data_IF_355571651271
#
_entry.id   IF_355571651271
#
_cell.length_a   1.000
_cell.length_b   1.000
_cell.length_c   1.000
_cell.angle_alpha   90.00
_cell.angle_beta   90.00
_cell.angle_gamma   90.00
#
_symmetry.space_group_name_H-M   'P 1'
#
loop_
_entity.id
_entity.type
_entity.pdbx_description
1 polymer ?
#
# COMPACT_ATOMS: atom_id res chain seq x y z
N UNK A 1 -36.52 -30.90 -42.19
CA UNK A 1 -35.08 -30.40 -42.36
C UNK A 1 -35.36 -29.31 -41.39
N UNK A 2 -35.85 -28.13 -40.58
CA UNK A 2 -35.41 -26.88 -40.38
C UNK A 2 -34.21 -26.80 -39.59
N UNK A 3 -33.30 -25.86 -39.94
CA UNK A 3 -32.25 -25.46 -39.78
C UNK A 3 -31.99 -24.17 -38.69
N UNK A 4 -31.42 -24.90 -37.30
CA UNK A 4 -31.76 -23.96 -36.34
C UNK A 4 -31.13 -23.13 -36.27
N UNK A 5 -31.12 -21.85 -36.21
CA UNK A 5 -30.20 -20.68 -36.34
C UNK A 5 -30.06 -20.44 -34.55
N UNK A 6 -28.30 -20.69 -34.49
CA UNK A 6 -27.89 -20.22 -33.16
C UNK A 6 -27.71 -18.46 -33.03
N UNK A 7 -28.09 -18.08 -32.53
CA UNK A 7 -28.67 -16.62 -31.90
C UNK A 7 -27.11 -16.54 -31.04
N UNK A 8 -26.35 -15.55 -31.61
CA UNK A 8 -25.00 -15.21 -30.99
C UNK A 8 -25.19 -14.28 -30.23
N UNK A 9 -25.12 -14.42 -28.79
CA UNK A 9 -24.93 -13.44 -27.46
C UNK A 9 -23.70 -12.17 -28.25
N UNK A 10 -24.54 -11.12 -28.21
CA UNK A 10 -23.48 -9.87 -28.35
C UNK A 10 -22.97 -9.73 -27.06
N UNK A 11 -21.64 -10.12 -26.71
CA UNK A 11 -20.68 -9.59 -26.01
C UNK A 11 -21.21 -8.10 -26.00
N UNK A 12 -21.17 -7.11 -25.00
CA UNK A 12 -21.13 -6.00 -24.61
C UNK A 12 -19.88 -5.14 -24.64
N UNK A 13 -18.93 -5.83 -25.14
CA UNK A 13 -17.76 -4.92 -24.93
C UNK A 13 -18.18 -3.71 -26.04
N UNK A 14 -18.65 -2.27 -25.71
CA UNK A 14 -18.42 -1.19 -26.11
C UNK A 14 -16.79 -0.70 -25.86
N UNK A 15 -15.95 -0.63 -26.88
CA UNK A 15 -14.49 -0.32 -26.70
C UNK A 15 -15.17 1.06 -26.41
N UNK A 16 -15.22 1.92 -25.53
CA UNK A 16 -14.60 3.21 -25.20
C UNK A 16 -13.28 3.10 -26.19
N UNK A 17 -13.52 3.48 -27.48
CA UNK A 17 -11.97 4.10 -28.12
C UNK A 17 -11.59 5.78 -27.78
N UNK A 18 -11.05 5.70 -26.53
CA UNK A 18 -10.25 6.63 -25.71
C UNK A 18 -9.52 6.55 -26.70
N UNK A 19 -8.92 8.44 -28.06
CA UNK A 19 -8.28 8.65 -28.74
C UNK A 19 -6.77 8.27 -27.78
N UNK A 20 -6.00 7.77 -27.46
CA UNK A 20 -4.81 7.75 -27.51
C UNK A 20 -3.83 8.59 -28.31
N UNK A 21 -3.47 9.81 -27.47
CA UNK A 21 -2.68 10.78 -28.05
C UNK A 21 -1.50 10.62 -27.22
N UNK A 22 -0.60 10.75 -27.94
CA UNK A 22 0.86 10.95 -27.30
C UNK A 22 1.12 12.27 -26.24
N UNK A 23 0.54 13.21 -26.36
CA UNK A 23 0.09 14.20 -25.39
C UNK A 23 -0.39 13.31 -23.66
N UNK A 24 -0.92 12.45 -23.69
CA UNK A 24 -1.09 12.04 -22.53
C UNK A 24 0.39 11.93 -21.38
N UNK A 25 1.40 11.40 -22.17
CA UNK A 25 2.68 11.59 -21.43
C UNK A 25 3.67 12.42 -20.80
N UNK A 26 2.92 13.40 -21.65
CA UNK A 26 3.06 15.27 -21.78
C UNK A 26 2.64 15.68 -20.43
N UNK A 27 1.62 15.42 -20.41
CA UNK A 27 1.16 15.90 -19.48
C UNK A 27 0.89 15.11 -18.29
N UNK A 28 1.33 13.51 -18.24
CA UNK A 28 1.65 13.10 -16.59
C UNK A 28 2.99 13.66 -16.44
N UNK A 29 3.92 13.70 -17.50
CA UNK A 29 5.44 14.43 -17.16
C UNK A 29 5.11 16.13 -16.07
N UNK A 30 3.80 16.73 -16.82
CA UNK A 30 4.14 18.04 -16.68
C UNK A 30 3.19 17.52 -14.73
N UNK A 31 2.50 17.03 -14.43
CA UNK A 31 2.08 16.85 -13.01
C UNK A 31 2.92 16.45 -12.48
N UNK A 32 3.68 15.64 -12.65
CA UNK A 32 4.70 15.04 -11.96
C UNK A 32 5.91 16.43 -11.65
N UNK A 33 6.07 17.06 -12.62
CA UNK A 33 6.86 18.03 -12.47
C UNK A 33 6.37 19.25 -11.61
N UNK A 34 5.29 19.45 -11.55
CA UNK A 34 4.69 20.27 -10.14
C UNK A 34 4.79 19.47 -8.97
N UNK A 35 4.10 18.26 -8.87
CA UNK A 35 4.30 17.32 -7.69
C UNK A 35 5.88 17.47 -6.95
N UNK A 36 7.03 17.53 -7.98
CA UNK A 36 7.91 17.19 -7.33
C UNK A 36 8.44 18.69 -6.77
N UNK A 37 7.84 19.97 -7.24
CA UNK A 37 8.26 21.43 -6.65
C UNK A 37 7.18 21.33 -5.05
N UNK A 38 6.21 21.18 -5.75
CA UNK A 38 5.45 20.97 -3.98
C UNK A 38 6.04 20.43 -3.29
N UNK A 39 6.38 19.02 -3.72
CA UNK A 39 7.40 18.20 -2.73
C UNK A 39 8.63 18.73 -1.95
N UNK A 40 9.21 20.01 -2.95
CA UNK A 40 10.87 20.29 -2.84
C UNK A 40 10.12 21.73 -1.57
N UNK A 41 8.93 22.57 -1.85
CA UNK A 41 8.71 23.46 -1.22
C UNK A 41 8.22 22.86 0.18
N UNK A 42 7.88 21.82 0.55
CA UNK A 42 7.08 21.12 1.71
C UNK A 42 8.09 20.27 2.39
N UNK A 43 9.27 20.18 2.01
CA UNK A 43 10.64 19.22 2.11
C UNK A 43 10.97 19.71 3.24
N UNK A 44 10.70 18.72 4.68
CA UNK A 44 11.11 19.52 5.96
C UNK A 44 12.12 18.39 6.27
N UNK A 45 13.25 19.08 6.33
CA UNK A 45 14.79 17.76 7.31
C UNK A 45 14.39 17.61 8.34
N UNK A 46 13.46 18.20 9.72
CA UNK A 46 13.44 18.09 10.31
C UNK A 46 12.74 16.56 11.04
N UNK A 47 13.13 16.05 12.16
CA UNK A 47 12.44 15.00 12.83
C UNK A 47 10.89 15.15 12.84
N UNK A 48 9.56 14.81 12.25
CA UNK A 48 8.61 14.54 12.84
C UNK A 48 8.48 14.68 14.64
N UNK A 49 7.31 15.47 15.26
CA UNK A 49 7.43 15.27 16.72
C UNK A 49 6.43 14.66 16.61
N UNK A 50 5.70 14.18 15.82
CA UNK A 50 4.27 12.67 16.02
C UNK A 50 5.54 11.64 16.72
N UNK A 51 6.74 11.29 16.49
CA UNK A 51 7.59 10.32 16.69
C UNK A 51 7.67 9.24 16.18
N UNK A 52 6.72 8.42 15.13
CA UNK A 52 6.89 7.65 14.22
C UNK A 52 8.38 8.17 13.41
N UNK A 53 8.37 8.86 12.68
CA UNK A 53 9.75 9.46 11.86
C UNK A 53 11.15 8.92 12.67
N UNK A 54 11.25 9.12 14.39
CA UNK A 54 12.39 8.54 15.00
C UNK A 54 12.48 7.18 14.93
N UNK A 55 10.83 6.67 15.01
CA UNK A 55 11.09 5.53 15.64
C UNK A 55 11.16 4.28 14.41
N UNK A 56 11.16 4.62 12.91
CA UNK A 56 11.00 4.03 12.15
C UNK A 56 12.53 3.97 11.66
N UNK A 57 13.01 4.94 12.03
CA UNK A 57 14.95 5.27 11.52
C UNK A 57 15.63 4.51 12.96
N UNK A 58 15.29 4.73 13.71
CA UNK A 58 15.89 3.68 15.01
C UNK A 58 15.88 2.17 14.79
N UNK A 59 14.27 1.87 14.65
CA UNK A 59 14.03 0.49 14.32
C UNK A 59 14.46 0.28 13.32
N UNK A 60 15.14 0.83 11.95
CA UNK A 60 15.57 -0.09 11.52
C UNK A 60 17.12 0.28 11.68
N UNK A 61 17.95 0.87 12.09
CA UNK A 61 19.09 1.41 12.57
C UNK A 61 19.43 -0.13 13.50
N UNK A 62 18.51 -0.18 14.71
CA UNK A 62 18.90 -1.27 15.17
C UNK A 62 18.77 -2.77 14.33
N UNK A 63 17.31 -2.98 13.42
CA UNK A 63 17.97 -3.89 13.07
C UNK A 63 19.06 -3.74 12.03
N UNK A 64 19.62 -3.01 11.98
CA UNK A 64 20.92 -3.16 11.02
C UNK A 64 22.47 -3.57 11.99
N UNK A 65 21.84 -2.88 13.17
CA UNK A 65 23.14 -2.79 14.02
C UNK A 65 23.05 -4.13 15.14
N UNK A 66 21.93 -4.27 15.78
CA UNK A 66 21.94 -5.07 16.56
C UNK A 66 20.98 -6.52 16.70
N UNK A 67 20.73 -6.52 14.92
CA UNK A 67 19.69 -7.78 14.55
C UNK A 67 18.24 -7.89 14.99
N UNK A 68 18.37 -6.70 15.88
CA UNK A 68 16.73 -6.35 16.36
C UNK A 68 15.31 -5.96 15.48
N UNK A 69 14.40 -6.91 15.17
CA UNK A 69 13.34 -7.59 14.76
C UNK A 69 12.64 -6.24 14.41
N UNK A 70 12.39 -5.02 13.43
CA UNK A 70 11.16 -3.97 14.00
C UNK A 70 10.20 -4.92 13.72
N UNK A 71 9.21 -4.75 15.47
CA UNK A 71 8.26 -5.43 15.57
C UNK A 71 7.06 -4.32 15.62
N UNK A 72 7.35 -2.85 15.85
CA UNK A 72 6.68 -2.31 16.03
C UNK A 72 6.40 -1.65 14.10
N UNK A 73 4.71 -0.76 14.21
CA UNK A 73 4.28 -1.31 12.86
C UNK A 73 5.30 -0.82 11.91
N UNK A 74 4.70 -1.47 10.77
CA UNK A 74 4.80 -1.30 9.04
C UNK A 74 6.47 -1.83 9.69
N UNK A 75 7.10 -3.18 9.46
CA UNK A 75 8.18 -3.99 9.97
C UNK A 75 8.53 -3.30 8.38
N UNK A 76 8.19 -3.91 7.80
CA UNK A 76 8.99 -3.54 5.90
C UNK A 76 9.34 -2.20 5.77
N UNK A 77 9.09 -1.20 6.27
CA UNK A 77 9.30 0.36 5.81
C UNK A 77 10.57 0.55 6.87
N UNK A 78 10.76 -0.08 8.07
CA UNK A 78 11.97 0.11 8.75
C UNK A 78 13.12 -1.02 8.46
N UNK A 79 13.09 -1.81 8.17
CA UNK A 79 13.69 -3.26 7.40
C UNK A 79 14.35 -2.01 5.87
N UNK A 80 13.72 -1.56 5.03
CA UNK A 80 13.98 -0.79 4.01
C UNK A 80 14.59 -0.05 4.34
N UNK A 81 14.50 1.12 5.51
CA UNK A 81 15.36 2.36 6.56
C UNK A 81 16.62 1.37 6.78
N UNK A 82 16.72 0.31 6.71
CA UNK A 82 18.13 -0.30 7.35
C UNK A 82 19.09 0.00 5.98
N UNK A 83 19.06 -0.22 4.38
CA UNK A 83 19.58 0.15 3.50
C UNK A 83 20.24 1.59 2.98
N UNK A 84 19.54 2.25 3.39
CA UNK A 84 20.06 3.91 3.47
C UNK A 84 21.14 4.14 4.27
N UNK A 85 20.68 3.44 5.75
CA UNK A 85 20.99 3.89 6.73
C UNK A 85 22.71 2.91 6.71
N UNK A 86 22.46 2.06 6.35
CA UNK A 86 23.94 0.74 5.93
C UNK A 86 24.76 1.95 4.74
N UNK A 87 24.19 2.59 3.76
CA UNK A 87 25.25 3.20 2.93
C UNK A 87 25.85 4.51 3.15
N UNK A 88 25.41 5.34 3.92
CA UNK A 88 24.88 6.58 4.58
C UNK A 88 24.94 7.23 5.94
N UNK A 89 24.82 6.00 6.99
CA UNK A 89 24.57 6.47 8.11
C UNK A 89 23.09 6.82 8.50
N UNK A 90 23.12 7.54 9.51
CA UNK A 90 21.62 7.73 10.14
C UNK A 90 21.57 9.38 9.47
N UNK A 91 21.60 9.55 8.09
CA UNK A 91 21.47 10.48 7.36
C UNK A 91 20.16 11.09 6.90
N UNK A 92 19.30 12.30 7.26
CA UNK A 92 18.07 12.75 7.51
C UNK A 92 17.61 13.02 5.84
N UNK A 93 18.52 12.92 5.28
CA UNK A 93 18.01 14.23 3.92
C UNK A 93 17.66 12.73 2.97
N UNK A 94 18.72 11.49 3.28
CA UNK A 94 18.72 10.65 2.63
C UNK A 94 17.92 9.58 2.98
N UNK A 95 17.40 9.38 3.90
CA UNK A 95 16.45 8.56 4.64
C UNK A 95 14.78 9.32 4.07
N UNK A 96 14.79 10.60 4.14
CA UNK A 96 13.51 11.59 4.19
C UNK A 96 13.17 11.69 2.62
N UNK A 97 14.26 11.53 1.53
CA UNK A 97 14.37 11.35 0.40
C UNK A 97 13.26 10.03 -0.17
N UNK A 98 13.50 8.59 0.42
CA UNK A 98 13.49 7.83 -0.23
C UNK A 98 11.59 8.14 0.19
N UNK A 99 11.17 8.64 0.83
CA UNK A 99 9.43 8.81 0.80
C UNK A 99 9.26 9.38 -0.50
N UNK A 100 9.73 10.84 -0.74
CA UNK A 100 9.26 11.38 -1.91
C UNK A 100 9.49 10.85 -3.11
N UNK A 101 10.56 9.99 -3.46
CA UNK A 101 10.70 9.22 -4.44
C UNK A 101 9.34 7.65 -4.72
N UNK A 102 9.24 7.17 -3.30
CA UNK A 102 8.03 6.05 -3.68
C UNK A 102 6.74 7.15 -3.97
N UNK A 103 6.40 7.91 -3.56
CA UNK A 103 5.26 9.15 -3.83
C UNK A 103 5.25 9.18 -5.64
N UNK A 104 6.21 9.55 -6.23
CA UNK A 104 6.75 9.96 -7.45
C UNK A 104 6.31 8.57 -8.14
N UNK A 105 6.54 7.30 -7.25
CA UNK A 105 7.11 5.81 -8.19
C UNK A 105 5.32 5.59 -8.01
N UNK A 106 4.85 5.81 -6.55
CA UNK A 106 3.19 5.28 -7.03
C UNK A 106 2.70 6.28 -8.04
N UNK A 107 2.66 7.45 -8.21
CA UNK A 107 1.73 8.02 -9.18
C UNK A 107 2.60 7.55 -10.45
N UNK A 108 3.86 7.16 -10.72
CA UNK A 108 4.29 6.52 -12.15
C UNK A 108 3.41 5.12 -12.31
N UNK A 109 3.49 4.63 -10.91
CA UNK A 109 2.60 2.70 -11.44
C UNK A 109 1.40 3.50 -11.62
N UNK A 110 1.12 4.12 -10.66
CA UNK A 110 -1.23 4.51 -10.98
C UNK A 110 -1.12 4.60 -12.46
N UNK A 111 -0.42 5.93 -12.69
CA UNK A 111 -0.70 6.56 -14.38
C UNK A 111 -0.15 4.86 -15.37
N UNK A 112 0.97 4.03 -15.24
CA UNK A 112 0.94 3.09 -16.20
C UNK A 112 -0.20 1.97 -15.84
N UNK A 113 -0.65 1.84 -14.83
CA UNK A 113 -1.73 1.24 -14.28
C UNK A 113 -3.34 0.73 -14.94
N UNK A 114 -3.37 2.21 -15.25
CA UNK A 114 -4.42 3.21 -16.00
C UNK A 114 -4.58 3.51 -17.20
N UNK A 115 -3.14 3.90 -17.69
CA UNK A 115 -3.27 4.14 -18.89
C UNK A 115 -3.55 3.50 -20.34
N UNK A 116 -4.50 4.08 -21.23
CA UNK A 116 -4.96 3.04 -21.78
C UNK A 116 -7.02 2.13 -21.48
N UNK A 117 -6.79 2.67 -20.11
CA UNK A 117 -8.12 2.25 -19.51
C UNK A 117 -9.02 3.14 -19.05
N UNK A 118 -8.28 4.40 -18.95
CA UNK A 118 -9.55 5.07 -18.16
C UNK A 118 -8.98 6.37 -19.21
N UNK A 119 -9.94 7.20 -19.42
CA UNK A 119 -9.96 9.23 -20.08
C UNK A 119 -8.52 9.59 -19.65
N UNK A 120 -7.76 9.81 -20.61
CA UNK A 120 -6.45 10.71 -20.65
C UNK A 120 -6.71 11.64 -19.58
N UNK A 121 -7.42 12.54 -19.88
CA UNK A 121 -7.56 13.49 -18.94
C UNK A 121 -8.67 13.17 -17.63
N UNK A 122 -8.98 12.54 -17.33
CA UNK A 122 -9.55 12.11 -16.16
C UNK A 122 -8.23 11.31 -15.49
N UNK A 123 -7.69 11.01 -15.88
CA UNK A 123 -6.03 10.04 -15.49
C UNK A 123 -5.27 11.07 -14.94
N UNK A 124 -5.26 12.21 -15.87
CA UNK A 124 -4.42 13.40 -15.53
C UNK A 124 -4.86 14.17 -13.94
N UNK A 125 -6.30 14.74 -14.39
CA UNK A 125 -6.91 15.13 -13.42
C UNK A 125 -6.60 14.42 -11.85
N UNK A 126 -6.68 13.14 -12.05
CA UNK A 126 -6.98 12.48 -10.13
C UNK A 126 -4.83 12.52 -10.17
N UNK A 127 -4.18 12.46 -11.03
CA UNK A 127 -2.86 12.60 -10.68
C UNK A 127 -2.21 14.02 -10.14
N UNK A 128 -3.07 14.88 -10.81
CA UNK A 128 -2.54 16.32 -10.52
C UNK A 128 -2.88 16.82 -9.61
N UNK A 129 -4.73 16.46 -9.01
CA UNK A 129 -4.77 16.95 -7.95
C UNK A 129 -4.26 16.14 -6.52
N UNK A 130 -4.01 14.93 -6.80
CA UNK A 130 -3.43 14.09 -5.53
C UNK A 130 -1.99 14.55 -5.78
N UNK A 131 -1.54 15.18 -6.17
CA UNK A 131 0.28 15.01 -6.42
C UNK A 131 0.48 17.10 -5.87
N UNK A 132 -0.75 18.06 -5.99
CA UNK A 132 -0.78 18.88 -5.47
C UNK A 132 -1.38 18.88 -3.83
N UNK A 133 -2.16 17.93 -3.68
CA UNK A 133 -2.72 17.60 -2.54
C UNK A 133 -1.70 17.81 -1.14
N UNK A 134 -1.45 19.00 -0.21
CA UNK A 134 -1.05 19.12 0.84
C UNK A 134 -0.50 18.05 2.01
N UNK A 135 -1.75 17.05 1.65
CA UNK A 135 -1.78 15.86 2.92
C UNK A 135 -0.88 15.33 2.11
N UNK A 136 -0.86 14.94 1.28
CA UNK A 136 -0.21 13.51 0.16
C UNK A 136 1.23 14.38 0.40
N UNK A 137 1.02 15.27 -0.30
CA UNK A 137 2.51 15.81 -0.14
C UNK A 137 3.34 16.29 1.29
N UNK A 138 2.46 16.28 2.30
CA UNK A 138 3.29 16.29 3.72
C UNK A 138 3.89 14.55 3.77
N UNK A 139 3.99 13.74 3.43
CA UNK A 139 3.59 11.80 3.62
C UNK A 139 5.67 12.37 2.30
N UNK A 140 5.50 13.79 1.77
CA UNK A 140 7.27 13.23 1.02
C UNK A 140 8.45 13.62 1.87
N UNK A 141 7.93 14.30 3.06
CA UNK A 141 9.23 15.04 3.88
C UNK A 141 9.33 13.91 5.03
N UNK A 142 8.79 12.40 5.26
CA UNK A 142 8.87 12.12 6.56
C UNK A 142 9.21 10.70 6.28
N UNK A 143 9.81 10.02 7.02
CA UNK A 143 9.72 8.58 6.85
C UNK A 143 8.88 7.71 7.55
N UNK A 144 7.79 7.92 7.68
CA UNK A 144 6.40 7.33 7.51
C UNK A 144 6.13 6.41 6.28
N UNK A 145 5.61 5.13 6.90
CA UNK A 145 4.98 4.17 6.03
C UNK A 145 4.05 4.52 5.50
N UNK A 146 3.34 5.72 5.06
CA UNK A 146 2.51 5.73 4.20
C UNK A 146 2.48 5.92 2.44
N UNK A 147 3.86 6.60 2.59
CA UNK A 147 4.86 6.50 1.23
C UNK A 147 4.97 5.43 0.46
N UNK A 148 5.57 4.53 1.14
CA UNK A 148 6.03 3.39 1.12
C UNK A 148 5.14 2.55 0.95
N UNK A 149 4.14 2.54 1.58
CA UNK A 149 2.51 1.82 1.48
C UNK A 149 1.94 2.04 -0.08
N UNK A 150 2.13 3.23 -0.55
CA UNK A 150 0.74 3.61 -1.50
C UNK A 150 2.12 3.67 -2.88
N UNK A 151 3.26 3.25 -2.68
CA UNK A 151 4.32 2.81 -3.69
C UNK A 151 3.52 1.65 -3.89
N UNK A 152 3.89 0.23 -2.64
CA UNK A 152 3.63 -1.10 -2.97
C UNK A 152 1.98 -0.92 -3.08
N UNK A 153 1.03 -0.66 -2.80
CA UNK A 153 -0.23 -0.53 -3.31
C UNK A 153 -0.45 -0.57 -4.62
N UNK A 154 0.45 0.83 -5.53
CA UNK A 154 0.27 0.93 -6.81
C UNK A 154 0.83 -0.02 -7.64
N UNK A 155 1.74 -0.94 -7.20
CA UNK A 155 2.47 -1.95 -7.20
C UNK A 155 1.67 -3.22 -7.93
N UNK A 156 0.97 -3.48 -6.67
CA UNK A 156 0.39 -4.74 -6.56
C UNK A 156 -0.92 -3.94 -7.55
N UNK A 157 -2.14 -2.84 -7.19
CA UNK A 157 -2.75 -3.04 -8.78
C UNK A 157 -2.26 -3.21 -9.94
N UNK A 158 -0.91 -2.73 -10.16
CA UNK A 158 0.10 -2.76 -11.65
C UNK A 158 -0.16 -4.37 -11.93
N UNK A 159 0.20 -5.35 -11.10
CA UNK A 159 0.15 -6.43 -11.38
C UNK A 159 -1.10 -6.98 -11.53
N UNK A 160 -1.95 -7.17 -10.73
CA UNK A 160 -3.45 -7.15 -9.99
C UNK A 160 -4.10 -6.76 -11.77
N UNK A 161 -3.62 -5.94 -12.61
CA UNK A 161 -4.46 -5.88 -14.02
C UNK A 161 -3.95 -6.33 -15.09
N UNK A 162 -2.61 -6.95 -14.89
CA UNK A 162 -2.21 -8.03 -15.86
C UNK A 162 -2.78 -9.20 -15.35
N UNK A 163 -2.45 -9.34 -14.55
CA UNK A 163 -2.84 -10.65 -13.87
C UNK A 163 -4.27 -11.19 -13.95
N UNK A 164 -5.02 -10.23 -13.66
CA UNK A 164 -6.99 -10.81 -13.96
C UNK A 164 -7.33 -10.93 -15.49
N UNK A 165 -6.78 -10.14 -16.73
CA UNK A 165 -6.94 -10.20 -17.65
C UNK A 165 -6.62 -11.68 -18.38
N UNK A 166 -5.74 -12.50 -17.57
CA UNK A 166 -4.84 -13.98 -18.68
C UNK A 166 -6.23 -15.02 -18.37
N UNK A 167 -6.29 -15.42 -19.39
CA UNK A 167 -6.88 -16.58 -19.23
C UNK A 167 -6.54 -17.69 -18.61
N UNK A 168 -4.90 -17.88 -18.80
CA UNK A 168 -4.06 -18.98 -18.12
C UNK A 168 -2.95 -18.00 -17.39
N UNK A 169 -2.94 -17.97 -15.78
CA UNK A 169 -1.86 -17.24 -15.28
C UNK A 169 -0.84 -18.70 -14.91
N UNK A 170 0.77 -18.31 -15.66
CA UNK A 170 1.71 -19.17 -14.73
C UNK A 170 1.87 -19.22 -13.44
N UNK A 171 2.59 -20.09 -12.75
CA UNK A 171 2.71 -19.96 -11.56
C UNK A 171 3.34 -19.59 -10.30
N UNK A 172 4.74 -18.89 -11.41
CA UNK A 172 5.05 -17.45 -11.12
C UNK A 172 4.53 -16.00 -10.77
N UNK A 173 3.53 -15.79 -11.21
CA UNK A 173 2.61 -14.69 -11.18
C UNK A 173 1.97 -14.59 -9.73
N UNK A 174 1.16 -16.32 -9.52
CA UNK A 174 1.00 -16.60 -8.52
C UNK A 174 1.60 -15.97 -6.94
N UNK A 175 2.97 -16.60 -7.33
CA UNK A 175 4.15 -16.14 -6.24
C UNK A 175 4.87 -14.68 -6.32
N UNK A 176 4.35 -14.22 -7.50
CA UNK A 176 4.60 -12.16 -7.11
C UNK A 176 3.42 -11.38 -6.72
N UNK A 177 1.75 -12.33 -7.03
CA UNK A 177 1.63 -11.75 -6.05
C UNK A 177 0.84 -12.37 -4.67
N UNK A 178 1.73 -13.09 -4.54
CA UNK A 178 1.57 -13.39 -2.80
C UNK A 178 3.09 -12.89 -2.46
N UNK A 179 4.14 -12.68 -2.90
CA UNK A 179 5.05 -11.81 -2.20
C UNK A 179 4.67 -10.32 -2.46
N UNK A 180 4.14 -9.41 -3.29
CA UNK A 180 3.65 -8.44 -2.86
C UNK A 180 2.40 -8.07 -2.12
N UNK A 181 1.75 -8.85 -2.24
CA UNK A 181 0.46 -9.21 -1.02
C UNK A 181 1.14 -9.31 0.37
N UNK A 182 2.10 -9.74 0.57
CA UNK A 182 2.59 -9.95 1.88
C UNK A 182 3.63 -8.44 1.99
N UNK A 183 3.95 -7.99 1.30
CA UNK A 183 4.79 -6.46 1.24
C UNK A 183 4.05 -5.59 1.76
N UNK A 184 2.43 -5.28 0.83
CA UNK A 184 1.93 -4.47 1.00
C UNK A 184 1.30 -4.68 2.57
N UNK A 185 1.32 -5.82 3.07
CA UNK A 185 0.67 -5.82 4.59
C UNK A 185 1.79 -5.82 5.50
N UNK A 186 3.13 -6.00 5.26
CA UNK A 186 4.19 -5.44 5.85
C UNK A 186 4.68 -4.04 5.51
N UNK A 187 4.65 -3.31 4.96
CA UNK A 187 4.28 -2.04 4.00
C UNK A 187 3.39 -1.35 5.13
N UNK A 188 2.05 -1.82 5.50
CA UNK A 188 0.78 -1.46 6.57
C UNK A 188 -0.21 -2.60 6.91
N UNK A 189 -0.74 -2.59 7.90
CA UNK A 189 -1.70 -4.06 8.09
C UNK A 189 -2.89 -3.49 7.46
N UNK A 190 -3.39 -2.04 7.20
CA UNK A 190 -4.57 -1.71 6.38
C UNK A 190 -4.03 -2.54 5.01
N UNK A 191 -3.06 -2.88 4.13
CA UNK A 191 -2.77 -3.56 2.73
C UNK A 191 -3.40 -5.04 2.81
N UNK A 192 -3.91 -5.90 3.63
CA UNK A 192 -4.91 -7.13 4.35
C UNK A 192 -5.86 -6.66 3.09
N UNK A 193 -6.65 -5.48 2.96
CA UNK A 193 -7.65 -4.94 2.42
C UNK A 193 -7.59 -5.45 0.35
N UNK A 194 -6.44 -5.20 0.38
CA UNK A 194 -5.77 -5.14 -1.19
C UNK A 194 -5.97 -7.06 -1.73
N UNK A 195 -5.96 -7.42 -0.64
CA UNK A 195 -5.67 -9.34 -1.42
C UNK A 195 -6.99 -9.68 -0.63
N UNK A 196 -7.84 -9.07 0.18
CA UNK A 196 -9.11 -9.31 0.58
C UNK A 196 -10.00 -8.48 -0.71
N UNK A 197 -9.56 -7.42 -1.12
CA UNK A 197 -10.76 -7.12 -2.52
C UNK A 197 -10.48 -7.70 -3.89
N UNK A 198 -9.04 -8.32 -3.61
CA UNK A 198 -9.16 -9.47 -5.10
C UNK A 198 -8.93 -10.91 -5.23
N UNK A 199 -9.35 -11.32 -3.60
CA UNK A 199 -10.05 -12.39 -3.42
C UNK A 199 -11.56 -12.84 -3.71
N UNK A 200 -12.51 -11.66 -3.07
CA UNK A 200 -13.35 -11.17 -3.49
C UNK A 200 -13.95 -11.11 -5.01
N UNK A 201 -13.08 -10.28 -5.40
CA UNK A 201 -13.41 -9.71 -7.04
C UNK A 201 -13.22 -10.86 -7.84
N UNK A 202 -12.39 -12.16 -7.68
CA UNK A 202 -12.02 -13.94 -8.26
C UNK A 202 -12.89 -14.71 -7.89
N UNK A 203 -13.71 -14.33 -6.52
CA UNK A 203 -14.65 -15.24 -5.93
C UNK A 203 -16.19 -14.90 -6.88
N UNK A 204 -16.12 -13.56 -6.84
CA UNK A 204 -17.60 -12.74 -7.88
C UNK A 204 -17.56 -13.25 -9.28
N UNK A 205 -16.32 -13.01 -9.80
CA UNK A 205 -15.78 -13.51 -11.46
C UNK A 205 -15.98 -15.00 -11.34
N UNK A 206 -16.06 -16.10 -10.44
CA UNK A 206 -16.33 -17.60 -10.03
C UNK A 206 -14.85 -17.66 -11.22
N UNK A 207 -13.83 -17.17 -10.62
CA UNK A 207 -12.81 -17.95 -10.89
C UNK A 207 -11.66 -18.49 -9.67
N UNK A 208 -12.06 -19.83 -9.18
CA UNK A 208 -12.15 -20.21 -8.23
C UNK A 208 -10.53 -20.55 -7.61
N UNK A 209 -10.21 -20.92 -8.95
CA UNK A 209 -8.73 -21.50 -9.12
C UNK A 209 -7.69 -20.24 -9.04
N UNK A 210 -8.09 -19.59 -9.76
CA UNK A 210 -7.21 -18.36 -9.61
C UNK A 210 -7.15 -17.62 -7.78
N UNK A 211 -8.40 -17.92 -7.48
CA UNK A 211 -8.68 -16.98 -6.05
C UNK A 211 -8.00 -18.36 -5.05
N UNK A 212 -8.24 -19.50 -5.44
CA UNK A 212 -7.27 -20.60 -4.51
C UNK A 212 -5.48 -20.41 -4.64
N UNK A 213 -5.24 -20.70 -5.88
CA UNK A 213 -3.49 -20.43 -6.00
C UNK A 213 -3.12 -18.94 -5.37
N UNK A 214 -3.75 -17.48 -6.02
CA UNK A 214 -3.42 -16.57 -5.59
C UNK A 214 -3.73 -16.36 -3.52
N UNK A 215 -4.53 -17.14 -2.75
CA UNK A 215 -4.90 -17.36 -1.43
C UNK A 215 -3.75 -18.20 -0.94
N UNK A 216 -3.21 -19.07 -1.58
CA UNK A 216 -2.11 -20.27 -1.17
C UNK A 216 -0.71 -19.87 -0.75
N UNK A 217 -0.55 -18.55 -2.27
CA UNK A 217 0.69 -18.13 -2.27
C UNK A 217 0.82 -16.80 -1.42
N UNK A 218 -0.23 -16.05 -1.05
CA UNK A 218 0.16 -15.09 0.21
C UNK A 218 0.29 -16.01 1.61
N UNK A 219 -0.55 -17.23 2.04
CA UNK A 219 -0.39 -18.15 2.82
C UNK A 219 0.70 -18.54 3.50
N UNK A 220 1.54 -18.88 2.19
CA UNK A 220 2.77 -19.72 1.85
C UNK A 220 3.48 -18.27 2.46
N UNK A 221 4.00 -17.02 1.87
CA UNK A 221 4.80 -16.04 2.04
C UNK A 221 4.56 -15.22 3.52
N UNK A 222 3.03 -15.25 3.46
CA UNK A 222 2.44 -15.01 5.46
C UNK A 222 3.54 -16.49 6.49
N UNK A 223 2.92 -17.31 6.23
CA UNK A 223 3.35 -18.60 7.30
C UNK A 223 4.81 -18.31 7.10
N UNK A 224 5.90 -18.19 5.75
CA UNK A 224 7.31 -18.09 5.68
C UNK A 224 8.30 -16.69 6.73
N UNK A 225 7.20 -15.67 6.49
CA UNK A 225 7.58 -14.31 7.51
C UNK A 225 7.42 -14.32 8.87
N UNK A 226 6.13 -15.44 9.35
CA UNK A 226 5.71 -15.28 10.16
C UNK A 226 7.24 -16.35 11.34
N UNK A 227 6.60 -17.67 10.63
CA UNK A 227 8.01 -18.74 11.00
C UNK A 227 9.47 -18.37 10.78
N UNK A 228 9.70 -17.29 10.40
CA UNK A 228 11.58 -17.08 9.93
C UNK A 228 11.71 -15.72 11.52
N UNK A 229 10.68 -14.81 11.40
CA UNK A 229 10.23 -13.91 12.35
C UNK A 229 10.34 -14.53 13.74
N UNK A 230 10.01 -15.72 13.81
CA UNK A 230 9.91 -16.67 15.41
C UNK A 230 11.09 -16.88 15.51
N UNK A 231 11.81 -18.20 14.34
CA UNK A 231 12.93 -18.76 14.63
C UNK A 231 14.57 -18.03 14.83
N UNK A 232 14.42 -16.81 14.26
CA UNK A 232 15.76 -15.73 13.78
C UNK A 232 15.69 -14.98 14.81
N UNK A 233 14.81 -14.35 15.59
CA UNK A 233 14.52 -12.98 16.48
C UNK A 233 13.62 -13.32 17.58
N UNK A 234 12.89 -15.01 17.60
CA UNK A 234 12.43 -14.98 19.20
C UNK A 234 10.89 -14.16 18.90
N UNK A 235 10.72 -13.46 18.50
CA UNK A 235 9.10 -12.99 17.89
C UNK A 235 8.23 -13.86 17.97
N UNK A 236 7.08 -13.31 18.76
CA UNK A 236 6.10 -14.15 19.14
C UNK A 236 4.84 -13.43 18.48
N UNK A 237 4.94 -12.29 18.92
CA UNK A 237 3.96 -11.33 18.81
C UNK A 237 3.22 -11.12 17.15
N UNK A 238 1.55 -11.20 16.84
CA UNK A 238 1.45 -10.91 15.81
C UNK A 238 1.29 -9.51 15.41
N UNK A 239 1.72 -8.78 14.26
CA UNK A 239 1.40 -6.97 14.34
C UNK A 239 -0.27 -6.72 14.46
N UNK A 240 -0.56 -7.72 13.68
CA UNK A 240 -2.56 -7.16 14.13
C UNK A 240 -3.24 -7.55 15.10
N UNK A 241 -2.41 -8.24 16.02
CA UNK A 241 -3.63 -9.10 17.45
C UNK A 241 -3.01 -7.67 17.77
N UNK A 242 -1.28 -7.06 18.64
CA UNK A 242 -1.21 -5.99 19.03
C UNK A 242 -1.92 -4.41 18.81
N UNK A 243 -2.21 -4.65 17.27
CA UNK A 243 -3.14 -3.22 17.36
C UNK A 243 -4.39 -3.68 17.48
N UNK A 244 -5.16 -4.53 17.82
CA UNK A 244 -6.64 -5.19 17.60
C UNK A 244 -6.70 -5.29 19.26
N UNK A 245 -5.80 -5.23 20.36
CA UNK A 245 -5.59 -4.98 21.56
C UNK A 245 -5.59 -3.46 21.98
N UNK A 246 -4.69 -2.63 21.74
CA UNK A 246 -4.61 -1.69 21.62
C UNK A 246 -6.19 -0.99 21.57
N UNK A 247 -6.91 -0.87 20.16
CA UNK A 247 -8.13 -0.53 19.79
C UNK A 247 -8.69 -0.89 20.83
N UNK A 248 -9.15 -2.33 21.56
CA UNK A 248 -9.77 -2.54 22.20
C UNK A 248 -9.80 -1.89 23.73
N UNK A 249 -8.60 -0.89 24.19
CA UNK A 249 -8.24 -0.28 25.42
C UNK A 249 -9.04 0.64 25.26
N UNK A 250 -9.95 1.13 26.53
CA UNK A 250 -9.55 2.19 26.86
C UNK A 250 -9.04 3.33 26.84
N UNK A 251 -7.66 3.05 27.13
CA UNK A 251 -6.68 3.78 27.25
C UNK A 251 -5.62 3.64 26.29
N UNK A 252 -4.90 3.68 25.12
CA UNK A 252 -3.92 2.73 24.42
C UNK A 252 -2.68 3.32 25.12
N UNK A 253 -2.46 4.05 26.34
CA UNK A 253 -1.16 4.75 26.59
C UNK A 253 -1.58 4.13 27.98
N UNK A 254 -2.67 3.88 28.64
CA UNK A 254 -2.83 3.27 30.26
C UNK A 254 -3.50 2.04 30.17
N UNK A 255 -3.17 0.57 30.16
CA UNK A 255 -3.57 -0.95 29.90
C UNK A 255 -4.59 -0.86 31.20
N UNK A 256 -4.23 -0.15 32.25
CA UNK A 256 -4.45 -0.92 33.47
C UNK A 256 -5.89 -0.43 33.73
N UNK A 257 -6.65 0.44 32.58
CA UNK A 257 -7.68 1.24 32.37
C UNK A 257 -8.83 -0.24 31.52
N UNK A 258 -8.24 -1.00 31.29
CA UNK A 258 -9.32 -2.08 31.03
C UNK A 258 -9.53 -1.76 29.37
N UNK A 259 -10.35 -2.99 28.60
CA UNK A 259 -11.01 -2.75 27.58
C UNK A 259 -12.15 -1.49 27.53
N UNK A 260 -12.53 -1.36 26.33
CA UNK A 260 -13.79 -0.56 26.26
C UNK A 260 -14.49 -1.15 26.08
N UNK A 261 -15.93 -0.46 26.35
CA UNK A 261 -17.56 -1.59 26.17
C UNK A 261 -18.01 -0.90 24.91
N UNK A 262 -19.07 -1.36 24.22
CA UNK A 262 -19.69 -0.94 23.19
C UNK A 262 -20.21 0.38 23.19
N UNK A 263 -20.45 0.80 24.43
CA UNK A 263 -21.01 1.89 24.06
C UNK A 263 -20.38 3.19 24.37
N UNK A 264 -19.15 2.99 24.89
CA UNK A 264 -17.91 3.64 24.80
C UNK A 264 -17.41 3.76 23.52
N UNK A 265 -17.34 2.53 22.39
CA UNK A 265 -17.04 2.96 21.58
C UNK A 265 -18.00 3.80 19.86
N UNK A 266 -19.45 3.65 20.48
CA UNK A 266 -20.08 4.48 19.95
C UNK A 266 -19.88 5.86 20.23
N UNK A 267 -19.50 6.27 21.71
CA UNK A 267 -19.02 7.35 22.02
C UNK A 267 -17.21 7.86 21.31
N UNK A 268 -16.73 7.41 21.41
CA UNK A 268 -15.26 7.46 20.75
C UNK A 268 -15.53 7.61 19.37
N UNK A 269 -16.85 7.01 18.62
CA UNK A 269 -16.77 7.29 17.33
C UNK A 269 -17.29 8.81 17.27
N UNK A 270 -18.63 9.19 17.61
CA UNK A 270 -19.24 10.47 18.03
C UNK A 270 -18.21 11.69 18.37
N UNK A 271 -17.45 11.47 18.91
CA UNK A 271 -16.27 12.18 20.04
C UNK A 271 -15.25 12.80 18.70
N UNK A 272 -14.69 11.74 18.41
CA UNK A 272 -13.77 11.87 17.05
C UNK A 272 -14.44 12.31 15.61
N UNK A 273 -15.39 12.07 15.27
CA UNK A 273 -16.52 12.60 14.40
C UNK A 273 -16.48 14.17 14.69
N UNK A 274 -16.86 14.84 15.83
CA UNK A 274 -16.66 15.85 16.40
C UNK A 274 -15.46 16.67 15.86
N UNK A 275 -14.30 16.10 16.53
CA UNK A 275 -12.90 16.81 16.27
C UNK A 275 -12.37 16.69 15.10
N UNK A 276 -12.92 16.06 13.85
CA UNK A 276 -12.05 15.84 12.64
C UNK A 276 -13.85 16.61 12.17
N UNK A 277 -14.42 17.34 12.23
CA UNK A 277 -15.60 18.00 11.70
C UNK A 277 -15.75 19.39 12.34
N UNK A 278 -15.63 19.35 12.97
CA UNK A 278 -15.69 20.96 13.75
C UNK A 278 -13.94 22.15 13.41
#
# INVERSE_FOLDING_TARGET
MKKGTKTKKKSANKKYDFPITSKSNWIFAISILFSIFIFYKLFDLRINLAGDDANYIMSGYKFLKEGEYPDWHSPLNSIFLSVPIFFAGISLPWLKITSAIFLLLSFFLFFKSYNKKIDPFLLFLTIFIVGINSYIAYYSSFTFSEAFFMFFQALFIFFIFRFIGQQDNKLIQYIYLGLLSIALYMAKTVGLAGITALLLFLGLEKQWKKMLFSLSSFTAFYLLVHISKKIIWGVRNNQFSSQLESLMQKDPYKSALGNEDPAGFINRFIDNSNLYIS
#
